data_IF_693149850765
#
_entry.id   IF_693149850765
#
_cell.length_a   1.000
_cell.length_b   1.000
_cell.length_c   1.000
_cell.angle_alpha   90.00
_cell.angle_beta   90.00
_cell.angle_gamma   90.00
#
_symmetry.space_group_name_H-M   'P 1'
#
loop_
_entity.id
_entity.type
_entity.pdbx_description
1 polymer ?
#
# COMPACT_ATOMS: atom_id res chain seq x y z
N UNK A 1 -13.87 33.17 -12.06
CA UNK A 1 -12.57 32.93 -12.05
C UNK A 1 -12.00 32.42 -10.71
N UNK A 2 -11.28 31.57 -11.35
CA UNK A 2 -10.72 30.35 -10.18
C UNK A 2 -9.73 31.32 -9.49
N UNK A 3 -9.24 30.71 -7.91
CA UNK A 3 -8.46 31.02 -7.39
C UNK A 3 -6.81 29.71 -8.08
N UNK A 4 -5.82 30.47 -8.24
CA UNK A 4 -5.15 29.82 -8.55
C UNK A 4 -4.04 28.54 -8.07
N UNK A 5 -3.51 27.75 -8.51
CA UNK A 5 -2.12 26.81 -7.76
C UNK A 5 -1.49 27.38 -6.61
N UNK A 6 -1.68 26.37 -5.62
CA UNK A 6 -0.67 26.08 -4.57
C UNK A 6 0.32 24.37 -5.09
N UNK A 7 1.18 24.73 -6.04
CA UNK A 7 2.32 24.41 -6.11
C UNK A 7 3.44 24.15 -4.80
N UNK A 8 3.95 23.25 -4.16
CA UNK A 8 5.45 23.34 -3.15
C UNK A 8 5.61 22.65 -2.68
N UNK A 9 6.81 21.73 -3.16
CA UNK A 9 8.49 21.28 -3.24
C UNK A 9 8.15 20.12 -1.58
N UNK A 10 7.99 19.28 -2.28
CA UNK A 10 9.26 17.99 -1.82
C UNK A 10 10.59 18.38 -0.67
N UNK A 11 9.90 16.63 0.29
CA UNK A 11 11.45 16.55 0.23
C UNK A 11 11.60 15.04 -0.47
N UNK A 12 13.10 15.06 -0.89
CA UNK A 12 13.60 14.45 -1.71
C UNK A 12 13.37 12.62 -2.16
N UNK A 13 11.56 12.82 -2.65
CA UNK A 13 11.59 11.02 -2.83
C UNK A 13 10.40 10.76 -3.44
N UNK A 14 9.03 11.51 -2.91
CA UNK A 14 8.02 11.54 -2.44
C UNK A 14 7.09 12.26 -3.85
N UNK A 15 6.18 12.53 -4.56
CA UNK A 15 5.04 12.83 -5.12
C UNK A 15 3.56 12.42 -4.29
N UNK A 16 3.51 13.09 -3.38
CA UNK A 16 1.83 13.03 -2.73
C UNK A 16 1.19 13.26 -3.64
N UNK A 17 0.19 12.59 -4.20
CA UNK A 17 -1.48 13.17 -4.56
C UNK A 17 -2.27 12.98 -5.16
N UNK A 18 -3.67 13.95 -4.65
CA UNK A 18 -5.08 13.67 -4.61
C UNK A 18 -5.39 13.14 -5.77
N UNK A 19 -6.00 12.05 -5.94
CA UNK A 19 -6.05 11.63 -7.36
C UNK A 19 -7.14 12.33 -7.69
N UNK A 20 -7.64 12.60 -8.49
CA UNK A 20 -8.79 13.38 -9.34
C UNK A 20 -9.78 12.62 -9.62
N UNK A 21 -11.19 13.35 -9.90
CA UNK A 21 -12.23 12.36 -10.21
C UNK A 21 -12.00 12.16 -12.03
N UNK A 22 -12.14 10.70 -12.06
CA UNK A 22 -12.39 10.22 -13.49
C UNK A 22 -10.29 10.02 -13.85
N UNK A 23 -9.65 10.19 -13.45
CA UNK A 23 -8.54 10.20 -13.31
C UNK A 23 -7.51 8.67 -13.40
N UNK A 24 -6.80 8.47 -13.85
CA UNK A 24 -5.88 6.89 -13.37
C UNK A 24 -4.23 7.51 -13.64
N UNK A 25 -4.03 7.14 -12.57
CA UNK A 25 -1.94 7.01 -12.80
C UNK A 25 -2.03 5.57 -12.61
N UNK A 26 -0.44 5.53 -13.46
CA UNK A 26 -0.50 3.97 -13.37
C UNK A 26 0.97 3.83 -11.94
N UNK A 27 1.23 2.60 -11.51
CA UNK A 27 2.34 2.59 -10.33
C UNK A 27 3.12 0.78 -10.60
N UNK A 28 4.27 0.54 -10.86
CA UNK A 28 5.26 -0.02 -10.81
C UNK A 28 5.91 -0.09 -10.06
N UNK A 29 5.67 -1.20 -8.84
CA UNK A 29 6.55 -1.73 -7.63
C UNK A 29 6.64 -2.85 -8.17
N UNK A 30 7.58 -3.74 -8.92
CA UNK A 30 7.98 -4.65 -9.62
C UNK A 30 9.46 -4.27 -9.10
N UNK A 31 9.88 -5.21 -8.27
CA UNK A 31 11.33 -5.51 -8.13
C UNK A 31 11.88 -5.68 -9.82
N UNK A 32 12.74 -4.77 -9.91
CA UNK A 32 13.94 -5.02 -11.15
C UNK A 32 13.73 -6.82 -11.44
N UNK A 33 12.72 -7.17 -11.95
CA UNK A 33 12.87 -8.77 -12.75
C UNK A 33 14.05 -8.91 -13.19
N UNK A 34 15.00 -8.32 -13.04
CA UNK A 34 16.58 -8.41 -13.78
C UNK A 34 17.28 -7.89 -13.22
N UNK A 35 17.15 -7.23 -11.80
CA UNK A 35 18.48 -7.27 -11.11
C UNK A 35 19.29 -8.18 -10.26
N UNK A 36 19.55 -9.40 -11.40
CA UNK A 36 20.39 -10.09 -11.32
C UNK A 36 21.81 -9.75 -11.39
N UNK A 37 22.49 -9.19 -10.02
CA UNK A 37 23.90 -9.10 -10.10
C UNK A 37 24.92 -10.25 -9.91
N UNK A 38 25.01 -10.61 -10.98
CA UNK A 38 26.33 -11.50 -10.59
C UNK A 38 27.61 -10.90 -10.15
N UNK A 39 27.91 -11.25 -9.09
CA UNK A 39 28.89 -10.78 -8.28
C UNK A 39 29.81 -11.14 -9.06
N UNK A 40 31.14 -10.77 -9.93
CA UNK A 40 32.08 -10.83 -10.85
C UNK A 40 33.03 -11.27 -10.16
N UNK A 41 33.19 -11.53 -8.94
CA UNK A 41 34.25 -12.15 -8.10
C UNK A 41 34.04 -13.75 -7.56
N UNK A 42 32.49 -13.94 -7.45
CA UNK A 42 32.13 -15.34 -6.72
C UNK A 42 31.39 -16.61 -8.08
N UNK A 43 30.49 -15.59 -9.24
CA UNK A 43 30.20 -16.69 -9.50
C UNK A 43 28.61 -17.30 -9.51
N UNK A 44 28.39 -16.22 -7.86
CA UNK A 44 26.97 -16.71 -7.54
C UNK A 44 26.22 -15.74 -8.01
N UNK A 45 24.62 -16.12 -8.38
CA UNK A 45 24.21 -15.16 -8.77
C UNK A 45 23.45 -14.87 -7.31
N UNK A 46 23.61 -13.82 -6.92
CA UNK A 46 22.86 -12.91 -5.75
C UNK A 46 21.83 -12.29 -6.29
N UNK A 47 20.23 -13.60 -6.01
CA UNK A 47 19.16 -13.21 -5.89
C UNK A 47 18.33 -12.36 -5.13
N UNK A 48 18.07 -11.17 -5.37
CA UNK A 48 17.35 -10.02 -4.30
C UNK A 48 16.58 -10.69 -3.06
N UNK A 49 17.20 -10.59 -1.84
CA UNK A 49 16.36 -10.32 -0.61
C UNK A 49 16.35 -9.17 -0.19
N UNK A 50 15.14 -8.89 0.19
CA UNK A 50 14.36 -7.50 0.75
C UNK A 50 13.68 -7.66 1.73
N UNK A 51 13.43 -6.77 3.11
CA UNK A 51 12.47 -6.05 3.60
C UNK A 51 12.25 -5.12 3.41
N UNK A 52 10.74 -4.97 3.66
CA UNK A 52 9.73 -4.16 3.76
C UNK A 52 9.03 -3.73 5.53
N UNK A 53 10.08 -2.96 5.68
CA UNK A 53 9.40 -2.21 6.90
C UNK A 53 8.51 -0.97 6.79
N UNK A 54 7.88 -0.76 7.39
CA UNK A 54 6.84 0.59 8.45
C UNK A 54 7.01 0.70 9.27
N UNK A 55 7.59 2.17 9.45
CA UNK A 55 7.57 2.98 10.77
C UNK A 55 6.68 3.88 10.95
N UNK A 56 5.27 3.40 11.72
CA UNK A 56 4.28 5.11 11.79
C UNK A 56 4.02 5.03 13.40
N UNK A 57 3.92 6.41 13.56
CA UNK A 57 3.61 6.87 14.74
C UNK A 57 3.55 6.76 15.79
N UNK A 58 4.10 5.24 16.27
CA UNK A 58 4.90 5.14 17.60
C UNK A 58 5.34 3.44 17.24
N UNK A 59 6.25 3.59 16.51
CA UNK A 59 6.94 2.43 16.27
C UNK A 59 6.40 1.26 15.93
N UNK A 60 4.94 1.22 15.64
CA UNK A 60 4.12 0.10 14.83
C UNK A 60 5.03 -0.08 13.46
N UNK A 61 5.62 -1.26 13.01
CA UNK A 61 6.00 -1.65 11.95
C UNK A 61 5.96 -3.42 11.91
N UNK A 62 5.63 -3.43 10.76
CA UNK A 62 5.79 -4.63 9.92
C UNK A 62 7.36 -5.03 9.10
N UNK A 63 7.67 -6.25 9.39
CA UNK A 63 8.65 -7.20 8.70
C UNK A 63 8.61 -7.92 7.33
N UNK A 64 8.43 -7.75 6.13
CA UNK A 64 8.56 -9.03 5.28
C UNK A 64 9.69 -9.14 4.83
N UNK A 65 10.16 -10.19 4.35
CA UNK A 65 11.02 -10.44 3.48
C UNK A 65 10.69 -11.50 2.67
N UNK A 66 11.70 -11.25 1.78
CA UNK A 66 11.44 -12.43 0.69
C UNK A 66 12.73 -13.11 0.00
N UNK A 67 12.97 -14.35 -0.25
CA UNK A 67 13.88 -14.96 -0.47
C UNK A 67 14.14 -14.84 -1.86
N UNK A 68 15.45 -16.03 -2.89
CA UNK A 68 15.62 -15.95 -4.01
C UNK A 68 14.51 -16.64 -4.94
N UNK A 69 14.24 -16.99 -4.26
CA UNK A 69 12.70 -17.98 -4.97
C UNK A 69 11.40 -16.93 -4.98
N UNK A 70 11.39 -16.21 -4.43
CA UNK A 70 9.82 -15.35 -3.94
C UNK A 70 9.07 -15.55 -3.08
N UNK A 71 9.56 -16.23 -2.43
CA UNK A 71 8.47 -17.17 -0.75
C UNK A 71 8.92 -16.14 -0.10
N UNK A 72 7.89 -15.44 0.31
CA UNK A 72 7.26 -14.38 1.55
C UNK A 72 7.70 -15.38 2.72
N UNK A 73 8.66 -14.12 3.70
CA UNK A 73 8.83 -14.52 4.95
C UNK A 73 8.25 -13.43 5.85
N UNK A 74 7.51 -13.79 6.68
CA UNK A 74 6.51 -12.56 7.49
C UNK A 74 7.40 -13.28 8.99
N UNK A 75 7.90 -12.12 9.48
CA UNK A 75 8.63 -11.79 10.10
C UNK A 75 7.63 -11.12 12.04
N UNK A 76 7.32 -9.88 11.31
CA UNK A 76 6.97 -9.39 12.53
C UNK A 76 5.84 -8.47 11.70
N UNK A 77 4.81 -8.41 12.53
CA UNK A 77 3.44 -7.61 12.21
C UNK A 77 2.96 -6.86 13.04
N UNK A 78 3.17 -5.36 13.42
CA UNK A 78 2.76 -4.68 14.69
C UNK A 78 1.76 -3.88 13.89
N UNK A 79 0.33 -3.95 14.77
CA UNK A 79 -0.45 -2.83 14.40
C UNK A 79 -0.48 -1.41 15.21
N UNK A 80 -0.42 -0.03 14.26
CA UNK A 80 -0.54 0.79 15.46
C UNK A 80 -1.15 0.94 16.62
N UNK A 81 -0.25 1.82 18.02
CA UNK A 81 -1.95 1.26 19.70
C UNK A 81 -2.50 2.76 19.52
N UNK A 82 -2.92 3.83 18.51
CA UNK A 82 -2.90 4.32 18.64
C UNK A 82 -4.61 4.61 17.74
N UNK A 83 -5.74 5.86 17.47
CA UNK A 83 -5.93 5.85 16.48
C UNK A 83 -5.20 6.68 15.49
N UNK A 84 -5.80 6.22 14.06
CA UNK A 84 -4.71 7.14 12.71
C UNK A 84 -5.56 6.92 11.90
N UNK A 85 -5.60 7.29 10.63
CA UNK A 85 -6.23 6.98 9.29
C UNK A 85 -5.46 5.94 8.58
N UNK A 86 -6.54 4.93 7.69
CA UNK A 86 -6.13 3.87 7.59
C UNK A 86 -5.32 4.31 6.23
N UNK A 87 -4.27 2.89 5.86
CA UNK A 87 -3.25 2.63 5.01
C UNK A 87 -3.50 1.93 4.78
N UNK A 88 -3.03 1.56 2.79
CA UNK A 88 -2.94 0.07 2.06
C UNK A 88 -1.47 0.75 1.15
N UNK A 89 -1.23 -0.78 1.80
CA UNK A 89 0.38 -0.62 0.60
C UNK A 89 0.35 -1.96 -0.36
N UNK A 90 0.97 -0.97 -1.98
CA UNK A 90 1.31 -2.36 -2.10
C UNK A 90 2.58 -2.71 -2.87
N UNK A 91 3.14 -3.80 -2.70
CA UNK A 91 4.27 -4.42 -2.53
C UNK A 91 4.68 -5.16 -3.69
N UNK A 92 5.55 -5.11 -4.57
CA UNK A 92 5.77 -6.45 -5.76
C UNK A 92 4.66 -6.58 -6.84
N UNK A 93 3.82 -5.14 -6.95
CA UNK A 93 2.81 -5.33 -7.42
C UNK A 93 3.23 -3.90 -9.06
N UNK A 94 1.94 -3.99 -9.77
CA UNK A 94 2.02 -3.10 -10.67
C UNK A 94 0.61 -2.85 -11.11
N UNK A 95 0.08 -2.06 -11.60
CA UNK A 95 -0.59 -2.05 -12.05
C UNK A 95 -1.44 -0.26 -12.46
N UNK A 96 -3.12 -0.20 -12.11
CA UNK A 96 -3.35 1.31 -12.44
C UNK A 96 -3.92 1.56 -11.21
N UNK A 97 -3.94 3.19 -11.03
CA UNK A 97 -5.23 3.32 -9.19
C UNK A 97 -6.04 4.77 -10.09
N UNK A 98 -7.10 4.22 -9.83
CA UNK A 98 -8.37 5.07 -10.80
C UNK A 98 -9.23 5.85 -9.91
N UNK A 99 -10.16 6.77 -9.89
CA UNK A 99 -10.94 7.06 -9.27
C UNK A 99 -12.11 7.35 -10.31
N UNK A 100 -13.78 6.71 -9.39
CA UNK A 100 -14.75 7.14 -10.25
C UNK A 100 -15.95 7.51 -9.11
N UNK A 101 -16.07 8.60 -8.85
CA UNK A 101 -16.80 8.95 -7.53
C UNK A 101 -16.43 9.02 -6.41
N UNK A 102 -16.77 8.61 -5.46
CA UNK A 102 -15.70 8.63 -4.17
C UNK A 102 -15.27 6.76 -3.99
N UNK A 103 -15.64 6.19 -5.33
CA UNK A 103 -14.57 4.85 -5.23
C UNK A 103 -13.12 4.84 -6.15
N UNK A 104 -11.94 4.54 -5.13
CA UNK A 104 -10.94 4.65 -5.78
C UNK A 104 -10.73 3.05 -5.77
N UNK A 105 -10.46 2.32 -7.42
CA UNK A 105 -10.16 1.38 -8.08
C UNK A 105 -9.17 1.21 -8.16
N UNK A 106 -8.29 0.04 -7.78
CA UNK A 106 -7.11 -0.36 -7.77
C UNK A 106 -6.86 -1.88 -9.17
N UNK A 107 -6.28 -1.64 -10.12
CA UNK A 107 -5.66 -2.98 -10.68
C UNK A 107 -4.57 -3.04 -10.24
N UNK A 108 -4.46 -4.33 -9.82
CA UNK A 108 -3.07 -4.92 -9.32
C UNK A 108 -2.25 -5.85 -9.73
N UNK A 109 -1.23 -6.51 -10.25
CA UNK A 109 -0.86 -7.77 -10.95
C UNK A 109 0.44 -7.34 -10.57
N UNK A 110 0.63 -9.12 -10.06
CA UNK A 110 2.41 -9.04 -9.74
C UNK A 110 2.84 -10.16 -10.12
N UNK A 111 4.29 -10.15 -11.23
CA UNK A 111 4.83 -11.23 -12.09
C UNK A 111 4.96 -12.29 -10.96
N UNK A 112 4.94 -12.79 -9.59
CA UNK A 112 4.53 -13.64 -8.69
C UNK A 112 3.04 -14.52 -9.08
N UNK A 113 3.09 -15.88 -8.65
CA UNK A 113 1.85 -16.48 -8.61
C UNK A 113 0.71 -16.29 -8.31
N UNK A 114 0.96 -15.19 -7.00
CA UNK A 114 0.05 -14.86 -6.02
C UNK A 114 0.28 -13.45 -5.23
N UNK A 115 -1.00 -13.15 -4.69
CA UNK A 115 -1.01 -12.09 -4.14
C UNK A 115 -1.02 -12.09 -2.62
N UNK A 116 -1.09 -11.71 -1.61
CA UNK A 116 -1.55 -11.64 -0.45
C UNK A 116 -1.40 -10.74 0.25
N UNK A 117 -2.26 -10.93 1.53
CA UNK A 117 -3.26 -9.64 1.54
C UNK A 117 -3.25 -9.76 3.00
N UNK A 118 -2.27 -9.11 3.92
CA UNK A 118 -1.88 -9.12 5.52
C UNK A 118 -2.55 -7.69 5.69
N UNK A 119 -3.52 -7.76 6.98
CA UNK A 119 -4.13 -6.77 7.97
C UNK A 119 -3.13 -6.44 8.67
N UNK A 120 -2.54 -5.25 9.37
CA UNK A 120 -1.45 -5.02 10.27
C UNK A 120 -1.81 -4.88 11.21
N UNK A 121 -3.19 -5.02 12.15
CA UNK A 121 -3.74 -5.46 13.18
C UNK A 121 -3.09 -6.93 13.41
N UNK A 122 -2.79 -7.28 15.08
CA UNK A 122 -2.40 -8.58 15.04
C UNK A 122 -2.87 -9.93 14.27
N UNK A 123 -2.54 -11.00 14.26
CA UNK A 123 -2.37 -12.12 13.71
C UNK A 123 -3.21 -12.38 12.08
N UNK A 124 -1.26 -11.73 11.22
CA UNK A 124 -0.92 -12.55 10.47
C UNK A 124 -1.67 -12.94 8.95
N UNK A 125 -1.62 -12.72 8.26
CA UNK A 125 -2.59 -13.10 7.16
C UNK A 125 -4.25 -12.96 7.16
N UNK A 126 -4.62 -12.50 6.01
CA UNK A 126 -6.60 -12.44 5.79
C UNK A 126 -6.31 -13.46 4.75
N UNK A 127 -6.02 -13.19 3.80
CA UNK A 127 -5.96 -14.00 2.57
C UNK A 127 -4.97 -14.30 1.83
N UNK A 128 -5.03 -15.13 0.42
CA UNK A 128 -4.40 -14.97 -0.67
C UNK A 128 -4.76 -14.89 -2.03
N UNK A 129 -4.57 -14.77 -2.97
CA UNK A 129 -5.28 -14.05 -4.23
C UNK A 129 -3.96 -14.72 -5.58
N UNK A 130 -5.38 -14.68 -6.68
CA UNK A 130 -4.69 -14.79 -7.77
C UNK A 130 -3.61 -13.41 -8.10
N UNK A 131 -2.18 -13.97 -9.06
CA UNK A 131 -1.57 -13.08 -9.65
C UNK A 131 -2.21 -11.58 -9.89
N UNK A 132 -3.47 -11.67 -10.48
CA UNK A 132 -4.40 -10.17 -10.90
C UNK A 132 -5.50 -10.20 -9.87
N UNK A 133 -5.66 -9.06 -9.60
CA UNK A 133 -6.90 -8.48 -8.51
C UNK A 133 -7.32 -7.45 -9.18
N UNK A 134 -8.06 -6.96 -8.47
CA UNK A 134 -8.88 -5.38 -8.51
C UNK A 134 -9.62 -5.65 -6.94
N UNK A 135 -9.00 -3.97 -6.68
CA UNK A 135 -9.60 -3.42 -4.98
C UNK A 135 -10.20 -2.12 -5.02
N UNK A 136 -11.34 -2.41 -4.47
CA UNK A 136 -12.38 -0.92 -4.23
C UNK A 136 -12.29 -0.36 -2.75
N UNK A 137 -12.11 0.81 -2.97
CA UNK A 137 -12.21 1.43 -1.79
C UNK A 137 -12.87 2.36 -1.51
N UNK A 138 -14.05 2.89 -0.80
CA UNK A 138 -14.35 3.84 -0.13
C UNK A 138 -14.16 4.63 0.78
N UNK A 139 -13.54 5.73 1.19
CA UNK A 139 -12.90 6.22 1.90
C UNK A 139 -13.90 6.90 2.59
N UNK A 140 -14.00 7.11 4.27
CA UNK A 140 -15.10 8.38 5.06
C UNK A 140 -13.82 8.61 5.96
N UNK A 141 -14.72 10.17 7.09
CA UNK A 141 -14.40 10.40 8.20
C UNK A 141 -15.14 9.39 8.80
N UNK A 142 -14.84 9.18 10.32
CA UNK A 142 -15.01 8.30 11.43
C UNK A 142 -16.95 9.04 11.54
N UNK A 143 -17.19 10.56 11.15
CA UNK A 143 -18.24 11.18 11.12
C UNK A 143 -19.19 10.91 10.00
N UNK A 144 -18.75 10.23 8.99
CA UNK A 144 -19.17 9.71 7.75
C UNK A 144 -19.07 10.62 6.44
N UNK A 145 -18.23 11.84 6.75
CA UNK A 145 -17.67 12.95 5.55
C UNK A 145 -17.04 12.31 4.62
N UNK A 146 -17.16 12.76 3.41
CA UNK A 146 -16.07 12.66 2.37
C UNK A 146 -14.58 12.62 2.49
N UNK A 147 -14.09 11.86 2.00
CA UNK A 147 -12.60 11.32 2.81
C UNK A 147 -11.69 11.38 1.26
N UNK A 148 -11.22 12.34 0.42
CA UNK A 148 -10.27 11.73 -0.77
C UNK A 148 -9.29 10.74 -0.62
N UNK A 149 -8.59 9.92 -1.47
CA UNK A 149 -7.62 8.88 -0.89
C UNK A 149 -6.70 9.58 -1.47
N UNK A 150 -5.44 9.19 -0.96
CA UNK A 150 -4.10 10.34 -1.44
C UNK A 150 -3.69 8.52 -1.89
N UNK A 151 -2.92 9.63 -3.27
CA UNK A 151 -1.90 8.18 -4.10
C UNK A 151 -0.34 8.71 -4.13
N UNK A 152 0.55 7.96 -3.10
CA UNK A 152 1.85 8.04 -3.14
C UNK A 152 2.25 6.82 -4.00
N UNK A 153 2.79 7.22 -5.43
CA UNK A 153 3.87 6.53 -6.03
C UNK A 153 5.58 7.34 -5.92
N UNK A 154 6.26 6.37 -5.27
CA UNK A 154 7.84 6.17 -5.20
C UNK A 154 8.44 6.69 -6.49
N UNK A 155 9.01 7.65 -6.38
CA UNK A 155 10.37 7.96 -7.63
C UNK A 155 11.76 7.49 -6.88
N UNK A 156 12.41 6.74 -8.44
CA UNK A 156 13.61 6.14 -8.72
C UNK A 156 14.75 5.87 -7.86
N UNK A 157 15.04 5.96 -6.38
CA UNK A 157 15.69 5.61 -5.62
C UNK A 157 15.89 4.76 -4.24
N UNK A 158 14.84 4.67 -3.39
CA UNK A 158 14.41 3.43 -2.66
C UNK A 158 13.17 2.78 -2.85
N UNK A 159 13.13 1.36 -2.71
CA UNK A 159 12.10 0.49 -3.24
C UNK A 159 11.00 1.64 -3.09
N UNK A 160 10.37 1.38 -4.10
CA UNK A 160 9.33 2.15 -4.73
C UNK A 160 8.22 1.50 -3.76
N UNK A 161 7.44 2.28 -3.29
CA UNK A 161 6.41 1.56 -2.70
C UNK A 161 4.46 2.44 -3.17
N UNK A 162 3.69 1.67 -3.39
CA UNK A 162 2.29 2.82 -3.53
C UNK A 162 1.67 2.50 -2.29
N UNK A 163 1.90 3.71 -1.83
CA UNK A 163 0.84 3.46 -0.08
C UNK A 163 -0.60 4.69 -0.90
N UNK A 164 -1.69 4.43 -0.25
CA UNK A 164 -2.87 4.71 -0.27
C UNK A 164 -3.29 5.31 1.23
N UNK A 165 -3.10 6.54 1.22
CA UNK A 165 -4.15 6.85 2.68
C UNK A 165 -5.34 7.65 2.08
N UNK A 166 -6.49 7.41 2.99
CA UNK A 166 -7.33 7.92 3.40
C UNK A 166 -7.28 9.41 4.38
N UNK A 167 -7.30 10.59 3.03
CA UNK A 167 -6.86 11.84 3.53
C UNK A 167 -8.22 12.59 4.01
N UNK A 168 -8.77 12.91 5.26
CA UNK A 168 -10.17 13.61 5.00
C UNK A 168 -9.94 15.21 4.68
N UNK A 169 -10.95 15.87 3.98
CA UNK A 169 -10.51 17.30 3.38
C UNK A 169 -10.42 18.11 4.51
N UNK A 170 -9.37 19.04 3.70
CA UNK A 170 -8.95 20.48 4.77
C UNK A 170 -7.98 19.24 5.88
N UNK A 171 -7.25 18.31 5.96
CA UNK A 171 -6.10 18.26 7.15
C UNK A 171 -4.67 18.10 6.34
N UNK A 172 -3.97 19.21 7.16
CA UNK A 172 -2.33 19.12 6.19
C UNK A 172 -1.84 17.60 6.97
N UNK A 173 -1.10 17.73 6.11
CA UNK A 173 -0.05 16.49 6.59
C UNK A 173 0.29 16.28 7.63
N UNK A 174 0.95 17.11 8.41
CA UNK A 174 1.60 17.07 9.91
C UNK A 174 0.37 16.94 10.93
N UNK A 175 -0.74 17.21 10.52
CA UNK A 175 -1.89 17.12 11.74
C UNK A 175 -2.37 15.70 11.33
N UNK A 176 -2.25 14.98 10.11
CA UNK A 176 -2.30 13.74 9.96
C UNK A 176 -1.23 12.61 10.76
N UNK A 177 -0.07 13.70 11.23
CA UNK A 177 1.06 12.89 12.19
C UNK A 177 0.72 12.78 13.17
N UNK A 178 -0.46 13.38 13.75
CA UNK A 178 0.04 13.66 15.93
C UNK A 178 -0.49 12.34 15.95
N UNK A 179 -0.10 12.14 17.75
CA UNK A 179 -1.03 10.83 18.19
C UNK A 179 -2.22 11.30 18.89
N UNK A 180 -3.11 12.37 18.88
CA UNK A 180 -4.47 12.71 19.01
C UNK A 180 -4.95 13.27 17.63
N UNK A 181 -6.28 12.68 17.45
CA UNK A 181 -6.95 13.67 16.41
C UNK A 181 -8.23 13.66 16.90
N UNK A 182 -9.22 15.04 16.30
CA UNK A 182 -10.50 14.22 16.17
C UNK A 182 -10.77 14.02 15.59
N UNK A 183 -12.46 13.18 15.92
CA UNK A 183 -12.66 12.29 14.47
C UNK A 183 -12.78 12.63 13.23
N UNK A 184 -13.36 13.99 13.46
CA UNK A 184 -13.30 13.97 11.26
C UNK A 184 -12.29 14.60 10.80
N UNK A 185 -11.24 14.20 11.78
CA UNK A 185 -9.97 14.27 10.88
C UNK A 185 -9.36 12.91 10.63
N UNK A 186 -9.77 11.75 11.11
CA UNK A 186 -9.21 10.22 10.77
C UNK A 186 -10.14 9.67 9.64
N UNK A 187 -9.32 9.24 8.34
CA UNK A 187 -10.12 8.87 7.27
C UNK A 187 -10.04 7.53 7.64
N UNK A 188 -11.11 6.89 7.08
CA UNK A 188 -11.23 5.33 7.31
C UNK A 188 -11.77 4.25 5.84
N UNK A 189 -11.14 3.52 5.62
CA UNK A 189 -11.97 2.52 4.67
C UNK A 189 -13.45 2.04 4.82
N UNK A 190 -14.14 2.40 4.62
CA UNK A 190 -15.49 2.18 4.99
C UNK A 190 -15.88 0.83 4.09
N UNK A 191 -15.30 1.00 2.97
CA UNK A 191 -15.53 -0.31 1.99
C UNK A 191 -14.38 -0.42 1.52
N UNK A 192 -13.78 -1.91 1.64
CA UNK A 192 -12.42 -2.13 1.26
C UNK A 192 -12.89 -4.07 0.62
N UNK A 193 -12.93 -4.18 -0.60
CA UNK A 193 -13.00 -5.44 -1.19
C UNK A 193 -11.97 -6.01 -2.25
N UNK A 194 -11.92 -6.85 -2.71
CA UNK A 194 -10.81 -7.53 -3.06
C UNK A 194 -11.62 -8.34 -3.96
N UNK A 195 -11.22 -8.24 -5.45
CA UNK A 195 -11.69 -9.77 -6.44
C UNK A 195 -10.72 -10.24 -7.14
N UNK A 196 -10.53 -11.29 -7.72
CA UNK A 196 -9.11 -12.06 -8.04
C UNK A 196 -9.90 -12.66 -9.96
N UNK A 197 -8.97 -12.76 -10.37
CA UNK A 197 -8.93 -13.55 -11.85
C UNK A 197 -9.62 -14.93 -12.32
N UNK A 198 -9.52 -15.33 -11.10
CA UNK A 198 -10.28 -16.40 -10.49
C UNK A 198 -11.30 -16.44 -10.16
N UNK A 199 -12.52 -15.23 -9.88
CA UNK A 199 -13.54 -15.17 -9.54
C UNK A 199 -13.71 -14.96 -7.71
N UNK A 200 -12.80 -15.36 -7.27
CA UNK A 200 -12.62 -14.97 -5.72
C UNK A 200 -12.79 -13.50 -5.01
N UNK A 201 -13.86 -13.29 -4.40
CA UNK A 201 -14.04 -12.27 -4.13
C UNK A 201 -14.44 -12.14 -2.35
N UNK A 202 -13.89 -11.08 -2.14
CA UNK A 202 -14.15 -10.75 -0.31
C UNK A 202 -13.85 -9.71 0.30
N UNK A 203 -14.82 -9.01 1.18
CA UNK A 203 -14.77 -7.73 1.69
C UNK A 203 -14.06 -7.81 3.34
N UNK A 204 -13.36 -6.85 3.58
CA UNK A 204 -12.37 -6.48 4.89
C UNK A 204 -12.88 -5.71 5.02
N UNK A 205 -12.89 -5.47 6.80
CA UNK A 205 -13.13 -4.63 7.84
C UNK A 205 -12.17 -3.68 7.17
N UNK A 206 -12.74 -2.47 7.91
CA UNK A 206 -11.67 -0.86 8.19
C UNK A 206 -10.61 -1.27 8.57
N UNK A 207 -9.26 -1.20 8.29
CA UNK A 207 -7.89 -1.03 9.00
C UNK A 207 -7.02 -0.89 7.40
N UNK A 208 -5.77 -1.14 8.52
CA UNK A 208 -4.54 -0.69 7.22
C UNK A 208 -4.22 -2.72 7.32
N UNK A 209 -4.20 -1.96 5.96
CA UNK A 209 -3.48 -3.61 5.22
C UNK A 209 -1.93 -3.00 3.91
N UNK A 210 -1.61 -4.34 4.01
CA UNK A 210 -0.41 -4.59 3.56
C UNK A 210 -0.64 -5.91 1.99
N UNK A 211 -0.68 -5.29 0.57
CA UNK A 211 -0.96 -6.17 -0.42
C UNK A 211 0.65 -6.48 -0.84
N UNK A 212 1.32 -7.66 -1.47
CA UNK A 212 2.19 -8.23 -1.50
C UNK A 212 2.12 -9.50 -2.56
N UNK A 213 3.03 -9.32 -3.73
CA UNK A 213 3.29 -10.46 -4.51
C UNK A 213 4.00 -11.17 -4.18
N UNK A 214 4.12 -12.79 -4.19
CA UNK A 214 4.70 -13.59 -4.02
C UNK A 214 4.62 -15.12 -4.63
N UNK A 215 6.11 -15.72 -4.11
CA UNK A 215 5.37 -17.00 -5.23
C UNK A 215 4.61 -17.59 -4.32
N UNK A 216 5.04 -18.20 -2.96
CA UNK A 216 4.45 -18.74 -1.75
C UNK A 216 4.99 -18.23 -0.31
N UNK A 217 4.05 -18.50 0.54
CA UNK A 217 4.28 -17.63 1.59
C UNK A 217 4.79 -18.41 3.26
N UNK A 218 6.00 -18.63 3.68
CA UNK A 218 6.20 -19.19 4.29
C UNK A 218 6.12 -18.49 5.81
N UNK A 219 5.08 -18.47 6.92
CA UNK A 219 4.77 -18.34 8.12
C UNK A 219 6.00 -18.86 9.20
N UNK A 220 6.80 -18.21 9.50
CA UNK A 220 7.76 -18.55 10.57
C UNK A 220 7.22 -17.82 12.24
N UNK A 221 6.14 -18.68 12.73
CA UNK A 221 5.90 -18.17 13.98
C UNK A 221 7.49 -18.62 15.28
#
# INVERSE_FOLDING_TARGET
MLPSFIQLKLHDGYKKYELKQNETIEFNDKPNETAKYADKQTGVTKTFSGSFSRGSYDSAAYVIRYDNDGNLNLRELKGCSGKHQNEISLKLCSGTISRTNDTLRINAKSSFDMIYLFNIKENGMVDSFSSDIQIDIVSKTLENNYCPSLVTSGSKYSGRVTYIVALPVNISKDEIYKPFHEDKTIGIFTYFAVKDSNGKSKFYPSDDYVIIGGKSLNISR
#
